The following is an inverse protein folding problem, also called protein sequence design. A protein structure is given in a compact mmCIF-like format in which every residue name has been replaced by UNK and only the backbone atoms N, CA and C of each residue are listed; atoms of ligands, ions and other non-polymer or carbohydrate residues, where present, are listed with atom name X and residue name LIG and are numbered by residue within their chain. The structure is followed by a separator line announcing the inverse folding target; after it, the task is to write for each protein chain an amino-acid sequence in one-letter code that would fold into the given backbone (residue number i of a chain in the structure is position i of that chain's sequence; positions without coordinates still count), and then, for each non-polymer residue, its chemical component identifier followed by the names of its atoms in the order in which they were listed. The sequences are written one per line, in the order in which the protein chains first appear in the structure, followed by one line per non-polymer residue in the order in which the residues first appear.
data_IF_245752275177
#
_entry.id   IF_245752275177
#
_cell.length_a   1.000
_cell.length_b   1.000
_cell.length_c   1.000
_cell.angle_alpha   90.00
_cell.angle_beta   90.00
_cell.angle_gamma   90.00
#
_symmetry.space_group_name_H-M   'P 1'
#
loop_
_entity.id
_entity.type
_entity.pdbx_description
1 polymer ?
#
# COMPACT_ATOMS: atom_id res chain seq x y z
N UNK A 1 20.75 18.41 -7.23
CA UNK A 1 20.23 17.01 -6.49
C UNK A 1 19.61 16.77 -5.55
N UNK A 2 17.70 16.44 -5.30
CA UNK A 2 17.37 15.90 -4.06
C UNK A 2 17.63 15.04 -3.39
N UNK A 3 18.05 15.22 -2.15
CA UNK A 3 17.86 14.13 -1.49
C UNK A 3 16.71 13.46 -1.13
N UNK A 4 17.21 12.34 -2.15
CA UNK A 4 15.83 10.86 -2.27
C UNK A 4 16.15 9.50 -0.80
N UNK A 5 17.39 10.38 -0.62
CA UNK A 5 17.88 8.70 0.59
C UNK A 5 16.19 8.73 2.08
N UNK A 6 16.13 9.65 2.41
CA UNK A 6 15.41 9.84 3.70
C UNK A 6 13.39 9.24 2.88
N UNK A 7 13.22 9.68 1.26
CA UNK A 7 12.00 9.27 1.05
C UNK A 7 12.30 7.44 0.74
N UNK A 8 13.09 7.44 0.39
CA UNK A 8 13.23 5.91 -0.23
C UNK A 8 13.23 4.48 1.34
N UNK A 9 14.18 5.46 2.02
CA UNK A 9 13.48 4.52 3.97
C UNK A 9 12.73 4.49 4.04
N UNK A 10 11.73 5.66 3.93
CA UNK A 10 10.26 5.56 4.29
C UNK A 10 9.69 4.64 3.78
N UNK A 11 9.67 4.82 2.05
CA UNK A 11 8.71 3.74 1.33
C UNK A 11 9.51 2.54 0.93
N UNK A 12 10.89 1.77 1.82
CA UNK A 12 11.32 0.65 2.10
C UNK A 12 10.05 -0.65 1.89
N UNK A 13 9.44 -0.53 3.07
CA UNK A 13 8.26 -1.84 3.70
C UNK A 13 7.50 -1.64 2.45
N UNK A 14 7.20 -0.98 1.54
CA UNK A 14 5.88 -0.72 0.24
C UNK A 14 6.68 -1.35 -0.83
N UNK A 15 8.41 -0.82 -1.21
CA UNK A 15 8.60 -1.29 -2.31
C UNK A 15 9.14 -2.36 -2.48
N UNK A 16 9.41 -2.65 -1.25
CA UNK A 16 10.80 -4.17 -1.09
C UNK A 16 9.68 -5.44 -0.20
N UNK A 17 9.41 -5.09 0.36
CA UNK A 17 8.33 -6.14 1.17
C UNK A 17 6.44 -6.22 1.01
N UNK A 18 6.31 -5.37 -0.40
CA UNK A 18 5.27 -4.81 -0.57
C UNK A 18 4.38 -5.47 0.43
N UNK A 19 4.39 -4.28 1.24
CA UNK A 19 3.78 -4.55 2.85
C UNK A 19 2.53 -2.88 1.94
N UNK A 20 1.30 -3.44 2.35
CA UNK A 20 -0.16 -2.34 2.05
C UNK A 20 -0.61 -2.47 3.54
N UNK A 21 -2.06 -2.13 3.44
CA UNK A 21 -3.08 -1.96 4.52
C UNK A 21 -4.20 -2.71 4.15
N UNK A 22 -4.49 -3.34 5.49
CA UNK A 22 -6.38 -3.97 4.84
C UNK A 22 -6.89 -3.05 5.86
N UNK A 23 -8.43 -2.55 5.26
CA UNK A 23 -8.90 -2.33 6.34
C UNK A 23 -10.19 -3.02 6.87
N UNK A 24 -10.12 -3.22 7.89
CA UNK A 24 -11.01 -4.25 9.23
C UNK A 24 -12.25 -4.27 8.36
N UNK A 25 -12.88 -2.68 8.29
CA UNK A 25 -14.23 -2.44 8.68
C UNK A 25 -14.96 -2.70 6.94
N UNK A 26 -14.40 -2.08 6.13
CA UNK A 26 -14.81 -2.65 4.33
C UNK A 26 -14.03 -3.62 3.89
N UNK A 27 -13.19 -3.91 4.14
CA UNK A 27 -12.98 -5.45 3.81
C UNK A 27 -12.07 -5.35 2.88
N UNK A 28 -11.26 -4.23 2.93
CA UNK A 28 -10.55 -3.91 1.66
C UNK A 28 -8.97 -3.88 1.85
N UNK A 29 -8.41 -4.23 1.04
CA UNK A 29 -7.03 -3.77 0.59
C UNK A 29 -6.55 -3.10 -0.14
N UNK A 30 -5.47 -2.32 0.48
CA UNK A 30 -5.05 -1.21 -0.06
C UNK A 30 -3.44 -0.91 0.05
N UNK A 31 -3.09 -0.75 -1.22
CA UNK A 31 -1.51 -0.90 -1.76
C UNK A 31 -1.16 0.31 -2.68
N UNK A 32 -0.31 1.19 -2.82
CA UNK A 32 0.12 1.68 -1.42
C UNK A 32 -0.35 1.86 -0.12
N UNK A 33 0.01 1.88 1.14
CA UNK A 33 -0.09 1.65 2.42
C UNK A 33 -0.72 3.06 2.91
N UNK A 34 -2.21 3.57 3.21
CA UNK A 34 -2.62 4.37 3.39
C UNK A 34 -3.37 5.11 4.87
N UNK A 35 -2.80 6.39 4.89
CA UNK A 35 -3.03 6.59 6.38
C UNK A 35 -4.64 6.39 6.79
N UNK A 36 -5.46 6.84 5.58
CA UNK A 36 -6.76 6.88 6.12
C UNK A 36 -7.58 6.48 4.63
N UNK A 37 -8.78 5.40 5.12
CA UNK A 37 -9.25 4.57 4.28
C UNK A 37 -10.43 5.66 3.58
N UNK A 38 -10.40 5.27 2.84
CA UNK A 38 -11.13 6.07 1.79
C UNK A 38 -13.01 5.88 1.44
N UNK A 39 -13.26 4.36 1.86
CA UNK A 39 -14.86 4.45 2.15
C UNK A 39 -15.05 4.71 3.45
N UNK A 40 -14.85 4.19 4.97
CA UNK A 40 -14.55 4.66 5.97
C UNK A 40 -13.90 5.72 6.50
N UNK A 41 -13.09 6.35 6.17
CA UNK A 41 -12.87 7.28 6.98
C UNK A 41 -11.98 7.35 7.84
N UNK A 42 -12.17 7.94 8.70
CA UNK A 42 -11.98 8.10 10.59
C UNK A 42 -12.28 6.75 11.22
N UNK A 43 -13.26 5.77 10.32
CA UNK A 43 -14.04 4.62 11.17
C UNK A 43 -13.15 3.88 10.75
N UNK A 44 -12.53 3.57 9.79
CA UNK A 44 -11.50 2.70 9.32
C UNK A 44 -10.39 2.04 10.26
N UNK A 45 -10.79 1.10 10.67
CA UNK A 45 -9.64 0.31 11.30
C UNK A 45 -8.29 -0.26 10.26
N UNK A 46 -6.96 0.57 9.89
CA UNK A 46 -6.27 -0.16 8.72
C UNK A 46 -5.46 -0.55 9.60
N UNK A 47 -4.75 -1.77 8.92
CA UNK A 47 -4.13 -2.49 9.49
C UNK A 47 -2.73 -3.01 8.22
N UNK A 48 -1.28 -2.97 8.79
CA UNK A 48 -0.53 -3.19 7.63
C UNK A 48 -0.49 -4.94 7.52
N UNK A 49 -0.69 -5.44 5.93
CA UNK A 49 -1.20 -6.50 5.28
C UNK A 49 0.21 -6.78 4.33
N UNK A 50 0.71 -7.51 4.54
CA UNK A 50 1.71 -8.49 3.31
C UNK A 50 0.58 -9.00 2.12
N UNK A 51 1.19 -8.37 0.90
CA UNK A 51 -0.27 -8.40 -0.19
C UNK A 51 0.53 -9.36 -1.25
N UNK A 52 -0.10 -10.14 -1.88
CA UNK A 52 0.10 -11.17 -2.82
C UNK A 52 1.08 -11.24 -3.45
N UNK A 53 2.56 -11.83 -3.98
CA UNK A 53 3.62 -11.42 -4.35
C UNK A 53 3.32 -11.59 -6.02
N UNK A 54 1.89 -12.75 -6.30
CA UNK A 54 1.32 -13.09 -7.31
C UNK A 54 0.41 -11.88 -8.11
N UNK A 55 0.18 -11.84 -9.61
CA UNK A 55 -1.36 -10.77 -10.13
C UNK A 55 -1.58 -11.88 -11.56
N UNK A 56 -1.96 -10.75 -12.25
CA UNK A 56 -2.35 -10.82 -13.81
C UNK A 56 -2.18 -9.69 -14.50
N UNK A 57 -1.49 -9.65 -15.51
CA UNK A 57 -1.01 -8.21 -16.44
C UNK A 57 -2.69 -8.20 -16.89
N UNK A 58 -2.80 -6.72 -16.51
CA UNK A 58 -4.13 -5.97 -16.95
C UNK A 58 -4.10 -4.92 -18.29
N UNK A 59 -2.74 -4.54 -18.45
CA UNK A 59 -2.53 -4.13 -19.66
C UNK A 59 -0.78 -3.51 -20.08
N UNK A 60 0.02 -3.63 -20.86
CA UNK A 60 0.93 -3.09 -21.25
C UNK A 60 0.94 -2.53 -22.57
N UNK A 61 1.93 -1.78 -22.87
CA UNK A 61 2.64 -1.26 -23.88
C UNK A 61 3.60 -1.72 -24.38
N UNK A 62 3.67 -1.75 -26.01
CA UNK A 62 4.88 -2.31 -26.41
C UNK A 62 6.35 -1.22 -26.68
#
# INVERSE_FOLDING_TARGET
MQNIAPLNWRRFPERYLLKGNYCENCKQAFFPPRAICPNCRRKGKLIPMEMPRTGKIISYTK
#
